data_IF_560108266620
#
_entry.id   IF_560108266620
#
_cell.length_a   1.000
_cell.length_b   1.000
_cell.length_c   1.000
_cell.angle_alpha   90.00
_cell.angle_beta   90.00
_cell.angle_gamma   90.00
#
_symmetry.space_group_name_H-M   'P 1'
#
loop_
_entity.id
_entity.type
_entity.pdbx_description
1 polymer ?
#
# COMPACT_ATOMS: atom_id res chain seq x y z
N UNK A 1 5.52 -23.02 -6.24
CA UNK A 1 6.28 -21.77 -5.78
C UNK A 1 7.30 -21.20 -5.93
N UNK A 2 7.29 -19.98 -6.64
CA UNK A 2 8.21 -19.41 -6.94
C UNK A 2 8.11 -18.28 -6.03
N UNK A 3 9.03 -17.81 -4.67
CA UNK A 3 9.58 -16.51 -4.60
C UNK A 3 9.72 -15.77 -5.33
N UNK A 4 8.82 -14.74 -5.78
CA UNK A 4 9.42 -13.69 -6.42
C UNK A 4 9.98 -12.97 -5.88
N UNK A 5 11.32 -13.14 -5.71
CA UNK A 5 12.51 -11.94 -4.64
C UNK A 5 12.46 -10.92 -5.88
N UNK A 6 11.79 -9.78 -5.50
CA UNK A 6 12.58 -8.62 -6.76
C UNK A 6 13.60 -8.12 -5.74
N UNK A 7 14.71 -8.39 -6.84
CA UNK A 7 16.27 -8.19 -6.67
C UNK A 7 16.69 -6.59 -6.83
N UNK A 8 16.76 -6.16 -6.41
CA UNK A 8 17.90 -5.04 -6.52
C UNK A 8 18.74 -4.81 -7.91
N UNK A 9 18.25 -3.66 -7.92
CA UNK A 9 19.28 -3.62 -9.42
C UNK A 9 20.79 -3.96 -9.05
N UNK A 10 21.39 -4.25 -10.07
CA UNK A 10 22.91 -5.24 -9.46
C UNK A 10 23.65 -3.85 -9.64
N UNK A 11 24.58 -4.15 -9.61
CA UNK A 11 26.18 -3.05 -9.48
C UNK A 11 26.62 -2.48 -11.14
N UNK A 12 26.44 -3.39 -11.99
CA UNK A 12 26.42 -3.12 -12.99
C UNK A 12 25.36 -2.51 -13.62
N UNK A 13 23.96 -2.49 -13.62
CA UNK A 13 22.85 -2.15 -14.22
C UNK A 13 22.63 -0.30 -14.13
N UNK A 14 23.18 -0.29 -12.46
CA UNK A 14 23.37 1.13 -11.80
C UNK A 14 24.63 1.90 -12.63
N UNK A 15 25.92 1.19 -13.04
CA UNK A 15 26.72 1.83 -13.95
C UNK A 15 26.20 2.25 -15.20
N UNK A 16 25.48 1.23 -15.92
CA UNK A 16 25.04 1.13 -17.09
C UNK A 16 24.00 2.35 -16.97
N UNK A 17 23.12 3.00 -16.28
CA UNK A 17 22.14 3.95 -16.12
C UNK A 17 22.79 4.51 -16.07
N UNK A 18 23.92 4.98 -15.00
CA UNK A 18 24.48 6.21 -14.94
C UNK A 18 25.37 7.31 -16.18
N UNK A 19 26.28 5.87 -16.95
CA UNK A 19 27.00 5.89 -18.02
C UNK A 19 25.84 7.05 -19.22
N UNK A 20 24.31 6.13 -19.31
CA UNK A 20 23.30 6.43 -20.43
C UNK A 20 23.41 8.35 -20.17
N UNK A 21 23.29 8.85 -18.56
CA UNK A 21 22.66 10.04 -18.25
C UNK A 21 23.76 10.79 -18.09
N UNK A 22 25.38 10.07 -18.41
CA UNK A 22 26.39 11.01 -18.63
C UNK A 22 26.60 11.15 -20.03
N UNK A 23 26.26 10.16 -20.75
CA UNK A 23 26.38 10.55 -21.96
C UNK A 23 25.81 11.43 -22.86
N UNK A 24 24.13 11.73 -22.77
CA UNK A 24 23.47 12.48 -23.00
C UNK A 24 23.54 13.79 -22.22
N UNK A 25 24.07 14.20 -21.05
CA UNK A 25 24.39 15.67 -20.77
C UNK A 25 25.64 16.14 -21.50
N UNK A 26 26.84 14.99 -21.61
CA UNK A 26 27.85 15.08 -22.92
C UNK A 26 27.77 15.59 -24.26
N UNK A 27 26.30 15.09 -24.67
CA UNK A 27 25.71 15.52 -25.87
C UNK A 27 24.91 16.80 -25.77
N UNK A 28 24.42 17.52 -25.03
CA UNK A 28 23.70 18.25 -24.39
C UNK A 28 24.94 19.56 -24.47
N UNK A 29 25.65 19.59 -23.90
CA UNK A 29 27.15 20.41 -24.03
C UNK A 29 27.72 20.69 -25.31
N UNK A 30 27.62 19.35 -26.09
CA UNK A 30 28.08 19.67 -27.64
C UNK A 30 27.14 20.53 -28.03
N UNK A 31 25.69 20.35 -28.46
CA UNK A 31 24.51 21.26 -29.08
C UNK A 31 24.59 22.29 -28.31
N UNK A 32 24.80 22.39 -27.12
CA UNK A 32 24.70 24.40 -26.45
C UNK A 32 25.88 25.31 -26.73
N UNK A 33 26.96 24.40 -27.11
CA UNK A 33 28.42 25.33 -27.60
C UNK A 33 28.55 26.34 -26.68
N UNK A 34 28.76 26.02 -25.56
CA UNK A 34 28.96 26.90 -24.42
C UNK A 34 30.31 28.00 -24.87
N UNK A 35 30.37 29.03 -24.45
CA UNK A 35 32.24 29.57 -24.36
C UNK A 35 32.37 29.63 -23.03
N UNK A 36 33.66 29.98 -22.92
CA UNK A 36 34.59 29.55 -21.92
C UNK A 36 34.13 30.18 -20.82
N UNK A 37 33.38 31.67 -20.72
CA UNK A 37 32.69 32.07 -19.78
C UNK A 37 31.40 31.72 -19.40
N UNK A 38 30.56 31.14 -20.33
CA UNK A 38 29.72 30.55 -20.32
C UNK A 38 29.62 29.12 -19.57
N UNK A 39 30.38 28.55 -19.18
CA UNK A 39 31.07 27.41 -19.16
C UNK A 39 31.24 26.89 -17.55
N UNK A 40 32.33 28.41 -17.34
CA UNK A 40 32.47 29.05 -16.32
C UNK A 40 31.25 29.27 -15.06
N UNK A 41 30.41 29.64 -15.46
CA UNK A 41 29.07 30.43 -15.06
C UNK A 41 28.81 29.52 -14.61
N UNK A 42 28.13 28.04 -15.48
CA UNK A 42 27.24 26.85 -14.67
C UNK A 42 28.08 25.94 -13.96
N UNK A 43 29.52 26.13 -14.05
CA UNK A 43 30.43 26.09 -13.26
C UNK A 43 30.23 26.00 -11.41
N UNK A 44 30.15 27.66 -11.56
CA UNK A 44 29.79 28.41 -10.28
C UNK A 44 27.94 28.12 -10.19
N UNK A 45 27.39 28.23 -10.49
CA UNK A 45 26.28 27.46 -10.21
C UNK A 45 25.64 25.52 -10.51
N UNK A 46 26.95 25.01 -10.29
CA UNK A 46 26.88 23.98 -10.29
C UNK A 46 25.84 22.95 -9.23
N UNK A 47 25.53 23.41 -8.28
CA UNK A 47 24.83 23.29 -7.66
C UNK A 47 23.27 23.01 -8.08
N UNK A 48 22.61 24.22 -8.42
CA UNK A 48 21.35 24.27 -9.20
C UNK A 48 21.35 23.18 -10.14
N UNK A 49 22.22 23.33 -11.28
CA UNK A 49 22.92 22.20 -11.86
C UNK A 49 22.09 20.74 -11.91
N UNK A 50 23.06 20.89 -10.46
CA UNK A 50 22.53 19.50 -10.16
C UNK A 50 21.42 19.03 -9.95
N UNK A 51 20.62 20.12 -8.92
CA UNK A 51 19.18 19.70 -8.59
C UNK A 51 18.20 19.50 -9.72
N UNK A 52 18.80 20.33 -10.98
CA UNK A 52 17.71 20.16 -12.14
C UNK A 52 17.81 19.19 -12.72
N UNK A 53 19.16 18.45 -13.12
CA UNK A 53 19.07 17.26 -13.31
C UNK A 53 19.03 15.72 -12.71
N UNK A 54 19.28 16.20 -11.16
CA UNK A 54 18.36 14.92 -10.38
C UNK A 54 16.94 15.26 -10.48
N UNK A 55 16.04 16.05 -10.29
CA UNK A 55 14.80 15.98 -10.66
C UNK A 55 14.07 15.66 -12.12
N UNK A 56 14.97 15.92 -13.12
CA UNK A 56 14.64 15.48 -14.53
C UNK A 56 15.01 14.05 -14.49
N UNK A 57 16.22 13.32 -14.09
CA UNK A 57 16.78 12.23 -14.06
C UNK A 57 15.50 11.01 -13.55
N UNK A 58 15.11 11.67 -12.05
CA UNK A 58 14.25 11.43 -10.97
C UNK A 58 13.04 11.09 -11.67
N UNK A 59 12.24 12.08 -12.25
CA UNK A 59 11.00 11.93 -13.21
C UNK A 59 11.17 10.92 -14.67
N UNK A 60 11.82 10.79 -15.02
CA UNK A 60 12.45 10.05 -16.92
C UNK A 60 12.71 8.43 -15.92
N UNK A 61 13.89 8.44 -14.97
CA UNK A 61 14.02 6.93 -14.66
C UNK A 61 12.85 6.77 -13.69
N UNK A 62 11.64 7.04 -12.92
CA UNK A 62 10.61 6.17 -12.70
C UNK A 62 9.52 5.90 -13.61
N UNK A 63 9.33 6.79 -14.82
CA UNK A 63 8.88 6.60 -16.22
C UNK A 63 9.18 4.95 -16.90
N UNK A 64 10.57 5.01 -16.71
CA UNK A 64 11.18 4.02 -18.07
C UNK A 64 11.26 2.94 -16.57
N UNK A 65 11.06 2.91 -15.66
CA UNK A 65 11.90 1.55 -14.58
C UNK A 65 9.96 0.69 -14.17
N UNK A 66 9.34 1.44 -14.33
CA UNK A 66 7.77 0.96 -13.98
C UNK A 66 7.43 0.48 -15.83
N UNK A 67 6.93 -1.41 -15.40
CA UNK A 67 6.77 -1.69 -16.45
C UNK A 67 5.46 -1.30 -16.76
N UNK A 68 5.18 -1.66 -18.66
CA UNK A 68 3.55 -0.64 -18.98
C UNK A 68 3.11 -1.61 -18.66
N UNK A 69 2.79 -2.83 -18.29
CA UNK A 69 1.66 -3.91 -18.14
C UNK A 69 0.62 -3.19 -17.00
N UNK A 70 -0.11 -3.05 -17.50
CA UNK A 70 -1.64 -2.77 -17.03
C UNK A 70 -1.70 -1.69 -17.34
N UNK A 71 -1.08 -0.53 -17.83
CA UNK A 71 -0.68 0.63 -17.64
C UNK A 71 -2.08 1.73 -18.19
N UNK A 72 -2.79 0.74 -18.79
CA UNK A 72 -4.67 1.15 -18.92
C UNK A 72 -4.95 1.16 -18.03
N UNK A 73 -5.24 0.58 -17.16
CA UNK A 73 -5.62 0.10 -16.05
C UNK A 73 -5.40 1.33 -14.64
N UNK A 74 -5.53 2.51 -15.27
CA UNK A 74 -5.03 3.80 -14.59
C UNK A 74 -5.95 5.31 -15.11
N UNK A 75 -7.09 5.71 -13.99
CA UNK A 75 -7.68 6.65 -14.47
C UNK A 75 -7.36 8.06 -13.44
N UNK A 76 -7.75 9.44 -13.36
CA UNK A 76 -7.57 10.23 -12.87
C UNK A 76 -8.59 9.83 -11.66
N UNK A 77 -7.67 10.25 -10.59
CA UNK A 77 -8.59 10.61 -9.38
C UNK A 77 -8.29 11.77 -8.41
N UNK A 78 -9.54 12.54 -8.04
CA UNK A 78 -9.53 13.62 -7.31
C UNK A 78 -10.15 13.28 -5.46
N UNK A 79 -10.24 12.01 -5.35
CA UNK A 79 -10.33 11.67 -4.06
C UNK A 79 -9.23 11.62 -3.22
N UNK A 80 -9.47 11.85 -1.86
CA UNK A 80 -8.92 12.04 -0.68
C UNK A 80 -9.29 11.16 0.27
N UNK A 81 -9.16 12.16 2.13
CA UNK A 81 -9.83 11.40 3.09
C UNK A 81 -10.55 12.75 3.66
N UNK A 82 -11.96 13.25 3.20
CA UNK A 82 -12.95 14.05 3.71
C UNK A 82 -13.29 13.67 4.84
N UNK A 83 -13.57 12.77 5.20
CA UNK A 83 -13.90 12.24 6.72
C UNK A 83 -13.32 12.39 7.97
N UNK A 84 -12.06 13.36 7.66
CA UNK A 84 -11.03 13.97 8.91
C UNK A 84 -10.49 12.97 9.32
N UNK A 85 -10.04 12.10 8.77
CA UNK A 85 -8.83 11.71 9.21
C UNK A 85 -7.24 12.16 8.27
N UNK A 86 -6.91 12.67 8.75
CA UNK A 86 -5.46 13.57 8.84
C UNK A 86 -3.68 12.73 8.67
N UNK A 87 -4.12 11.51 9.74
CA UNK A 87 -2.63 10.78 10.49
C UNK A 87 -2.99 9.64 11.01
N UNK A 88 -2.63 8.76 10.84
CA UNK A 88 -2.62 7.22 12.04
C UNK A 88 -2.55 7.89 13.61
N UNK A 89 -3.34 7.05 14.50
CA UNK A 89 -3.29 7.49 15.96
C UNK A 89 -1.72 7.10 16.09
N UNK A 90 -1.13 7.18 17.53
CA UNK A 90 -0.26 6.59 17.69
C UNK A 90 -0.13 5.28 18.37
N UNK A 91 0.83 4.40 18.01
CA UNK A 91 0.75 3.27 18.38
C UNK A 91 0.36 2.49 19.68
N UNK A 92 0.69 3.14 20.77
CA UNK A 92 -0.39 3.03 22.10
C UNK A 92 -1.81 3.60 21.86
N UNK A 93 -2.22 4.21 21.32
CA UNK A 93 -3.85 4.55 21.02
C UNK A 93 -4.31 3.48 20.11
N UNK A 94 -3.84 3.21 18.90
CA UNK A 94 -3.93 1.77 18.35
C UNK A 94 -4.39 0.95 19.17
N UNK A 95 -3.09 0.28 19.81
CA UNK A 95 -3.46 -0.84 20.51
C UNK A 95 -4.17 -1.10 22.00
N UNK A 96 -4.01 0.51 22.95
CA UNK A 96 -5.44 0.29 23.56
C UNK A 96 -6.71 -0.06 23.07
N UNK A 97 -7.40 0.65 21.45
CA UNK A 97 -8.38 0.43 21.17
C UNK A 97 -8.56 -0.94 20.83
N UNK A 98 -7.09 -1.82 20.26
CA UNK A 98 -7.68 -3.05 19.67
C UNK A 98 -7.74 -4.02 20.80
N UNK A 99 -6.95 -3.37 22.11
CA UNK A 99 -7.44 -4.25 23.15
C UNK A 99 -8.79 -4.30 23.69
N UNK A 100 -9.63 -3.49 23.75
CA UNK A 100 -11.18 -3.33 23.90
C UNK A 100 -11.85 -4.22 23.29
N UNK A 101 -11.72 -3.90 21.78
CA UNK A 101 -12.39 -5.33 20.65
C UNK A 101 -11.83 -6.39 20.54
N UNK A 102 -10.67 -6.56 21.03
CA UNK A 102 -10.37 -8.03 21.15
C UNK A 102 -9.32 -8.11 22.36
N UNK A 103 -9.87 -8.84 23.41
CA UNK A 103 -9.33 -9.09 24.49
C UNK A 103 -8.25 -9.75 24.72
N UNK A 104 -7.12 -9.88 24.99
CA UNK A 104 -6.20 -10.47 25.13
C UNK A 104 -5.01 -10.68 23.54
N UNK A 105 -5.33 -9.85 22.64
CA UNK A 105 -4.57 -9.37 21.17
C UNK A 105 -3.50 -9.04 21.36
N UNK A 106 -2.95 -9.03 23.21
CA UNK A 106 -0.89 -9.03 23.41
C UNK A 106 -0.63 -7.48 23.29
N UNK A 107 0.82 -7.01 22.97
CA UNK A 107 1.19 -5.97 22.64
C UNK A 107 1.91 -5.54 21.77
N UNK A 108 2.55 -4.45 21.53
CA UNK A 108 3.75 -4.63 19.99
C UNK A 108 4.77 -3.93 20.50
N UNK A 109 5.42 -3.92 19.73
CA UNK A 109 7.50 -3.06 19.68
C UNK A 109 6.62 -1.60 19.54
N UNK A 110 6.55 -1.04 20.48
CA UNK A 110 6.06 0.34 20.08
C UNK A 110 6.94 0.73 19.47
N UNK A 111 8.57 0.87 20.18
CA UNK A 111 9.83 1.84 19.86
C UNK A 111 9.72 1.61 18.36
N UNK A 112 9.45 0.76 17.46
CA UNK A 112 9.14 0.66 16.41
C UNK A 112 8.70 1.65 15.14
N UNK A 113 8.08 2.49 15.65
CA UNK A 113 7.03 3.59 15.61
C UNK A 113 7.94 4.65 15.67
N UNK A 114 9.03 4.97 16.70
CA UNK A 114 10.12 6.04 16.68
C UNK A 114 10.93 6.19 15.60
N UNK A 115 10.73 5.39 14.79
CA UNK A 115 11.45 5.41 13.42
C UNK A 115 10.75 6.36 12.59
N UNK A 116 11.72 7.17 11.57
CA UNK A 116 11.45 7.58 10.33
C UNK A 116 10.35 6.60 10.05
N UNK A 117 8.94 7.85 9.26
CA UNK A 117 8.06 7.12 8.57
C UNK A 117 8.86 6.89 7.31
N UNK A 118 8.17 5.68 6.51
CA UNK A 118 9.43 5.18 5.69
C UNK A 118 8.43 5.91 4.15
N UNK A 119 9.50 6.19 3.32
CA UNK A 119 8.55 7.02 2.10
C UNK A 119 7.18 6.75 1.81
N UNK A 120 6.23 7.62 1.16
CA UNK A 120 5.09 7.03 1.26
C UNK A 120 4.12 5.81 1.74
N UNK A 121 4.56 5.84 3.33
CA UNK A 121 3.57 5.26 4.16
C UNK A 121 3.34 6.98 4.64
N UNK A 122 1.94 6.28 5.15
CA UNK A 122 0.82 7.58 5.79
C UNK A 122 0.93 7.74 7.24
N UNK A 123 1.85 6.27 8.03
CA UNK A 123 2.58 6.34 9.39
C UNK A 123 2.48 4.51 9.56
N UNK A 124 2.80 4.59 10.64
CA UNK A 124 3.02 2.95 11.40
C UNK A 124 1.47 2.78 11.88
N UNK A 125 1.01 1.34 12.09
CA UNK A 125 -0.12 1.13 11.95
C UNK A 125 0.02 -0.44 12.87
N UNK A 126 -0.92 -0.55 14.27
CA UNK A 126 -0.83 -1.52 14.97
C UNK A 126 -1.49 -3.18 14.44
N UNK A 127 -1.17 -3.73 13.84
CA UNK A 127 -2.00 -4.80 13.07
C UNK A 127 -1.69 -6.10 14.07
N UNK A 128 -2.68 -6.72 14.26
CA UNK A 128 -2.22 -7.87 15.46
C UNK A 128 -2.34 -9.30 14.55
N UNK A 129 -1.38 -9.94 14.96
CA UNK A 129 -0.53 -11.33 14.09
C UNK A 129 -2.61 -12.12 13.99
N UNK A 130 -3.45 -12.53 12.45
CA UNK A 130 -4.58 -13.01 12.56
C UNK A 130 -4.42 -13.92 13.43
N UNK A 131 -3.29 -15.00 13.74
CA UNK A 131 -3.37 -16.06 14.30
C UNK A 131 -3.89 -15.97 15.89
N UNK A 132 -3.87 -14.47 16.28
CA UNK A 132 -4.03 -14.38 17.84
C UNK A 132 -5.63 -14.19 17.87
N UNK A 133 -6.44 -14.30 16.81
CA UNK A 133 -7.56 -13.77 16.65
C UNK A 133 -8.64 -15.09 16.16
N UNK A 134 -8.61 -15.62 15.21
CA UNK A 134 -8.92 -16.92 14.74
C UNK A 134 -7.48 -17.76 14.49
N UNK A 135 -7.96 -19.39 14.50
CA UNK A 135 -7.66 -20.42 13.74
C UNK A 135 -7.55 -20.28 12.29
N UNK A 136 -7.84 -19.90 11.70
CA UNK A 136 -7.95 -19.55 10.19
C UNK A 136 -7.89 -17.81 9.81
N UNK A 137 -7.37 -17.42 8.55
CA UNK A 137 -7.15 -15.87 7.54
C UNK A 137 -8.39 -15.92 7.79
N UNK A 138 -9.67 -16.37 7.18
CA UNK A 138 -11.40 -16.00 6.69
C UNK A 138 -11.88 -15.82 7.87
N UNK A 139 -11.59 -17.24 9.25
CA UNK A 139 -12.44 -16.34 10.53
C UNK A 139 -11.95 -15.20 10.70
N UNK A 140 -10.77 -14.96 10.65
CA UNK A 140 -10.16 -13.63 11.35
C UNK A 140 -10.65 -12.42 10.61
N UNK A 141 -10.43 -12.41 9.15
CA UNK A 141 -11.48 -11.45 8.86
C UNK A 141 -12.63 -11.58 9.00
N UNK A 142 -13.82 -12.40 9.14
CA UNK A 142 -15.11 -12.07 9.03
C UNK A 142 -14.91 -11.79 10.62
N UNK A 143 -14.31 -11.85 11.36
CA UNK A 143 -14.26 -11.85 13.28
C UNK A 143 -14.18 -9.82 12.80
N UNK A 144 -13.14 -9.55 12.28
CA UNK A 144 -12.85 -7.95 12.22
C UNK A 144 -13.86 -7.33 11.18
N UNK A 145 -14.73 -7.71 10.15
CA UNK A 145 -16.06 -7.21 9.90
C UNK A 145 -17.16 -7.35 11.07
N UNK A 146 -17.04 -8.25 11.67
CA UNK A 146 -18.06 -8.44 12.67
C UNK A 146 -18.19 -7.28 14.05
N UNK A 147 -16.18 -6.69 14.16
CA UNK A 147 -15.80 -5.80 14.84
C UNK A 147 -16.25 -4.47 14.56
N UNK A 148 -16.29 -4.13 12.88
CA UNK A 148 -16.25 -2.99 12.19
C UNK A 148 -18.32 -2.63 12.64
N UNK A 149 -18.95 -3.83 11.88
CA UNK A 149 -20.40 -3.42 12.11
C UNK A 149 -20.31 -3.31 13.69
N UNK A 150 -19.91 -3.76 14.57
CA UNK A 150 -20.32 -3.20 15.79
C UNK A 150 -19.56 -2.21 16.35
N UNK A 151 -18.73 -1.71 15.83
CA UNK A 151 -17.78 -0.41 16.45
C UNK A 151 -18.99 0.82 15.53
N UNK A 152 -19.86 0.24 15.06
CA UNK A 152 -20.38 1.31 13.74
C UNK A 152 -21.86 1.64 13.72
N UNK A 153 -22.30 0.79 15.44
CA UNK A 153 -23.57 0.62 15.64
C UNK A 153 -24.48 0.20 14.57
N UNK A 154 -24.11 -0.67 13.78
CA UNK A 154 -24.73 -1.89 12.82
C UNK A 154 -24.69 -1.57 11.11
N UNK A 155 -23.92 -0.08 11.39
CA UNK A 155 -23.67 0.41 9.96
C UNK A 155 -22.65 0.47 9.16
N UNK A 156 -23.08 -1.00 8.70
CA UNK A 156 -21.88 -1.74 8.31
C UNK A 156 -22.19 -3.13 7.58
N UNK A 157 -22.13 -2.84 6.12
CA UNK A 157 -22.74 -3.91 5.25
C UNK A 157 -21.71 -4.88 4.65
N UNK A 158 -21.33 -6.42 4.76
CA UNK A 158 -20.86 -7.69 3.87
C UNK A 158 -21.88 -7.99 3.16
N UNK A 159 -21.26 -7.67 1.55
CA UNK A 159 -22.03 -8.43 0.16
C UNK A 159 -21.47 -9.94 -0.03
N UNK A 160 -20.54 -10.17 0.64
CA UNK A 160 -19.61 -11.73 0.55
C UNK A 160 -20.15 -12.22 2.30
N UNK A 161 -20.97 -12.11 2.87
CA UNK A 161 -21.76 -12.57 4.18
C UNK A 161 -21.62 -14.01 3.36
N UNK A 162 -21.32 -14.83 4.39
CA UNK A 162 -21.52 -16.25 4.23
C UNK A 162 -20.21 -16.90 3.28
N UNK A 163 -20.47 -16.25 2.34
CA UNK A 163 -18.85 -16.54 1.35
C UNK A 163 -17.39 -16.34 1.59
N UNK A 164 -17.04 -16.29 2.81
CA UNK A 164 -15.59 -15.54 3.13
C UNK A 164 -15.49 -16.86 3.97
N UNK A 165 -14.43 -17.79 3.35
CA UNK A 165 -13.92 -19.17 3.34
C UNK A 165 -12.66 -19.21 2.61
N UNK A 166 -11.98 -20.13 2.96
CA UNK A 166 -10.47 -20.82 2.75
C UNK A 166 -10.44 -21.04 1.51
N UNK A 167 -11.53 -21.99 0.52
CA UNK A 167 -11.72 -22.04 -0.55
C UNK A 167 -11.74 -20.41 -1.38
N UNK A 168 -12.32 -19.55 -0.85
CA UNK A 168 -12.85 -18.52 -1.82
C UNK A 168 -11.59 -16.82 -0.64
N UNK A 169 -11.02 -16.74 -0.06
CA UNK A 169 -10.88 -15.68 0.42
C UNK A 169 -9.04 -16.26 0.68
N UNK A 170 -7.85 -16.03 -0.20
CA UNK A 170 -7.00 -15.71 0.32
C UNK A 170 -6.45 -14.44 0.19
N UNK A 171 -4.62 -14.76 0.99
CA UNK A 171 -3.51 -13.73 0.51
C UNK A 171 -2.72 -13.99 -0.25
N UNK A 172 -2.27 -12.62 -0.69
CA UNK A 172 -1.88 -12.84 -2.21
C UNK A 172 -0.11 -13.69 -1.41
N UNK A 173 0.69 -14.60 -2.06
CA UNK A 173 2.10 -15.29 -1.92
C UNK A 173 2.90 -13.73 -1.44
N UNK A 174 3.16 -13.06 -1.68
CA UNK A 174 3.79 -11.89 -1.27
C UNK A 174 3.35 -11.38 -0.20
N UNK A 175 2.15 -10.65 0.12
CA UNK A 175 1.64 -10.08 1.45
C UNK A 175 1.70 -11.54 2.34
N UNK A 176 1.55 -12.82 2.31
CA UNK A 176 1.73 -13.72 3.29
C UNK A 176 2.95 -13.80 3.72
N UNK A 177 3.79 -13.75 2.28
CA UNK A 177 5.36 -13.86 3.22
C UNK A 177 6.05 -12.64 3.70
N UNK A 178 5.43 -11.48 3.41
CA UNK A 178 6.17 -10.55 4.04
C UNK A 178 5.48 -10.00 5.59
N UNK A 179 4.37 -10.51 5.75
CA UNK A 179 3.82 -10.37 7.16
C UNK A 179 4.54 -11.62 7.98
N UNK A 180 4.58 -12.55 7.41
CA UNK A 180 5.65 -13.90 8.17
C UNK A 180 6.84 -13.22 8.10
N UNK A 181 7.40 -12.48 7.02
CA UNK A 181 8.98 -11.96 7.82
C UNK A 181 8.81 -10.66 8.85
N UNK A 182 8.02 -9.95 8.88
CA UNK A 182 7.47 -9.11 10.27
C UNK A 182 7.10 -9.87 11.03
N UNK A 183 6.48 -10.60 11.26
CA UNK A 183 6.10 -11.88 12.31
C UNK A 183 7.72 -12.63 12.70
N UNK A 184 8.15 -13.17 12.27
CA UNK A 184 9.69 -13.28 13.10
C UNK A 184 10.68 -11.87 13.50
N UNK A 185 10.39 -11.25 12.32
CA UNK A 185 11.36 -9.83 12.73
C UNK A 185 10.69 -9.59 14.53
N UNK A 186 9.23 -9.25 14.51
CA UNK A 186 8.59 -9.27 15.78
C UNK A 186 7.86 -10.78 16.61
N UNK A 187 8.99 -11.54 16.87
CA UNK A 187 8.37 -12.61 17.10
C UNK A 187 7.88 -12.51 18.44
N UNK A 188 8.41 -11.57 19.23
CA UNK A 188 8.28 -11.37 21.06
C UNK A 188 6.54 -10.71 21.22
N UNK A 189 6.21 -9.92 20.57
CA UNK A 189 4.82 -9.39 19.84
C UNK A 189 3.70 -9.57 19.07
N UNK A 190 2.25 -10.15 19.60
CA UNK A 190 1.13 -10.02 19.51
C UNK A 190 0.56 -9.20 17.87
N UNK A 191 0.97 -8.10 17.98
CA UNK A 191 0.78 -6.81 17.40
C UNK A 191 1.89 -6.26 16.49
N UNK A 192 1.60 -6.50 15.10
CA UNK A 192 3.03 -6.04 14.65
C UNK A 192 2.81 -5.01 14.06
N UNK A 193 3.95 -3.77 14.13
CA UNK A 193 4.08 -2.40 13.76
C UNK A 193 4.24 -2.12 12.18
N UNK A 194 3.37 -2.07 11.27
CA UNK A 194 3.79 -1.65 10.24
C UNK A 194 3.57 0.18 9.57
N UNK A 195 4.39 -0.03 8.67
CA UNK A 195 4.16 1.43 8.02
C UNK A 195 3.18 1.02 6.71
N UNK A 196 2.40 2.03 6.59
CA UNK A 196 1.35 2.03 5.83
C UNK A 196 0.74 2.92 5.54
N UNK A 197 -0.22 2.92 4.34
CA UNK A 197 -1.17 3.91 3.50
C UNK A 197 -2.44 3.72 3.32
N UNK A 198 -3.62 3.78 3.12
CA UNK A 198 -5.21 3.40 3.37
C UNK A 198 -5.32 3.58 1.60
N UNK A 199 -4.69 3.61 0.78
CA UNK A 199 -4.90 4.01 -0.70
C UNK A 199 -4.30 5.15 -1.81
N UNK A 200 -4.43 6.50 -1.01
CA UNK A 200 -4.00 7.29 -1.93
C UNK A 200 -2.96 7.63 -2.89
N UNK A 201 -1.94 6.95 -2.55
CA UNK A 201 -0.93 6.67 -3.42
C UNK A 201 -1.38 6.02 -4.65
N UNK A 202 -2.37 4.79 -4.60
CA UNK A 202 -2.90 4.21 -5.74
C UNK A 202 -3.54 4.42 -6.27
N UNK A 203 -4.47 5.41 -5.81
CA UNK A 203 -6.05 5.69 -6.26
C UNK A 203 -6.02 5.80 -7.59
N UNK A 204 -7.07 5.56 -8.21
CA UNK A 204 -7.39 5.70 -9.61
C UNK A 204 -6.62 4.31 -10.36
N UNK A 205 -6.05 3.40 -9.74
CA UNK A 205 -5.07 2.31 -10.57
C UNK A 205 -6.09 1.48 -10.35
N UNK A 206 -6.37 0.15 -10.81
CA UNK A 206 -6.55 -1.34 -10.63
C UNK A 206 -5.75 -2.08 -9.79
N UNK A 207 -6.04 -3.04 -9.20
CA UNK A 207 -5.45 -3.73 -7.70
C UNK A 207 -3.92 -4.43 -8.80
N UNK A 208 -4.28 -4.78 -10.25
CA UNK A 208 -3.33 -5.56 -10.47
C UNK A 208 -2.18 -4.51 -11.33
N UNK A 209 -2.86 -2.95 -11.60
CA UNK A 209 -1.58 -2.09 -11.99
C UNK A 209 -1.09 -1.65 -10.90
N UNK A 210 -1.71 -1.11 -9.54
CA UNK A 210 -1.07 -0.98 -7.97
C UNK A 210 0.16 -2.04 -7.69
N UNK A 211 -0.46 -3.50 -8.13
CA UNK A 211 0.83 -4.05 -7.48
C UNK A 211 1.93 -4.53 -8.28
N UNK A 212 1.72 -4.23 -10.14
CA UNK A 212 2.93 -4.16 -11.00
C UNK A 212 3.73 -2.48 -10.51
N UNK A 213 3.28 -1.80 -9.74
CA UNK A 213 4.53 -0.70 -9.66
C UNK A 213 4.21 -0.35 -7.95
N UNK A 214 4.11 -1.68 -7.22
CA UNK A 214 4.48 -1.49 -6.16
C UNK A 214 6.20 -1.54 -6.50
N UNK A 215 6.91 -0.52 -5.32
CA UNK A 215 8.41 -0.53 -4.82
C UNK A 215 8.68 -1.69 -4.82
N UNK A 216 9.91 -1.90 -4.62
CA UNK A 216 10.43 -3.64 -3.97
C UNK A 216 9.86 -3.95 -2.49
N UNK A 217 10.16 -2.42 -1.67
CA UNK A 217 9.84 -2.58 -0.30
C UNK A 217 8.36 -2.62 -0.11
N UNK A 218 7.32 -2.59 -0.66
CA UNK A 218 5.90 -2.40 -0.64
C UNK A 218 5.58 -3.40 -1.42
N UNK A 219 3.86 -3.36 -0.43
CA UNK A 219 3.20 -4.89 -0.68
C UNK A 219 1.99 -4.39 -0.48
N UNK A 220 0.75 -4.92 -1.06
CA UNK A 220 -0.86 -4.83 -0.81
C UNK A 220 -0.78 -5.02 0.56
N UNK A 221 -2.13 -4.49 1.33
CA UNK A 221 -2.58 -5.02 2.43
C UNK A 221 -4.15 -5.42 2.06
N UNK A 222 -4.19 -7.00 2.87
CA UNK A 222 -5.13 -7.75 2.85
C UNK A 222 -6.60 -7.13 3.63
N UNK A 223 -7.89 -7.39 3.55
CA UNK A 223 -8.93 -7.22 4.19
C UNK A 223 -8.79 -7.18 5.61
N UNK A 224 -8.43 -8.32 6.58
CA UNK A 224 -7.99 -8.35 7.71
C UNK A 224 -7.17 -7.41 7.94
N UNK A 225 -5.39 -6.67 7.57
CA UNK A 225 -5.21 -5.69 7.63
C UNK A 225 -5.62 -4.38 7.75
N UNK A 226 -6.02 -4.28 6.62
CA UNK A 226 -7.36 -2.65 6.43
C UNK A 226 -8.26 -3.01 7.17
N UNK A 227 -9.06 -4.08 7.82
CA UNK A 227 -10.06 -3.60 8.72
C UNK A 227 -9.97 -3.50 10.36
N UNK A 228 -8.38 -4.10 10.78
CA UNK A 228 -7.99 -3.86 11.83
C UNK A 228 -7.32 -2.04 11.71
N UNK A 229 -7.29 -1.21 10.47
CA UNK A 229 -6.96 0.41 10.62
C UNK A 229 -8.51 1.30 10.37
N UNK A 230 -9.19 0.23 9.86
CA UNK A 230 -10.99 0.80 10.05
C UNK A 230 -11.58 0.88 11.48
N UNK A 231 -10.96 0.02 12.50
CA UNK A 231 -11.54 0.11 13.77
C UNK A 231 -10.68 0.69 14.65
N UNK A 232 -9.15 1.09 14.30
CA UNK A 232 -8.19 2.24 14.92
C UNK A 232 -8.48 3.66 14.41
N UNK A 233 -9.14 3.82 13.49
CA UNK A 233 -9.32 4.87 12.49
C UNK A 233 -10.59 4.98 12.26
N UNK A 234 -12.01 4.55 12.99
CA UNK A 234 -13.03 4.82 12.68
C UNK A 234 -13.34 6.04 11.84
N UNK A 235 -12.85 6.98 11.51
CA UNK A 235 -13.08 8.61 10.77
C UNK A 235 -12.76 8.46 9.34
N UNK A 236 -11.70 7.47 9.08
CA UNK A 236 -12.11 6.79 7.47
C UNK A 236 -13.44 6.30 7.14
N UNK A 237 -13.41 6.22 6.29
CA UNK A 237 -15.11 5.93 5.54
C UNK A 237 -16.10 6.84 6.23
N UNK A 238 -16.10 7.81 6.16
CA UNK A 238 -17.47 8.48 6.59
C UNK A 238 -18.32 9.60 5.68
N UNK A 239 -17.66 9.16 4.40
CA UNK A 239 -18.03 10.36 3.77
C UNK A 239 -18.47 10.01 1.93
N UNK A 240 -19.36 10.29 1.27
CA UNK A 240 -19.66 9.74 0.15
C UNK A 240 -18.15 10.34 -0.78
N UNK A 241 -17.26 11.11 -0.58
CA UNK A 241 -16.22 12.01 -1.58
C UNK A 241 -15.06 10.96 -0.60
N UNK A 242 -14.89 10.32 0.37
CA UNK A 242 -14.00 9.28 0.81
C UNK A 242 -13.22 8.49 0.08
N UNK A 243 -11.89 8.66 -0.55
CA UNK A 243 -11.06 7.35 -1.42
C UNK A 243 -11.66 6.10 -0.74
N UNK A 244 -12.23 4.98 -1.37
CA UNK A 244 -12.92 3.66 -1.14
C UNK A 244 -11.37 2.72 -1.22
N UNK A 245 -11.38 1.95 -1.15
CA UNK A 245 -9.81 0.78 -0.41
C UNK A 245 -10.07 -0.55 -0.99
N UNK A 246 -9.48 -0.91 -1.76
CA UNK A 246 -8.87 -2.24 -2.55
C UNK A 246 -8.07 -2.98 -1.33
N UNK A 247 -8.42 -3.82 -0.94
CA UNK A 247 -7.42 -4.88 -0.55
C UNK A 247 -6.51 -5.87 -1.40
N UNK A 248 -5.02 -4.76 -2.00
CA UNK A 248 -4.30 -5.30 -3.15
C UNK A 248 -3.82 -6.67 -2.21
N UNK A 249 -4.08 -6.97 -1.13
CA UNK A 249 -3.49 -7.79 -0.70
C UNK A 249 -3.83 -8.94 -0.40
N UNK A 250 -5.44 -9.12 -0.92
CA UNK A 250 -5.95 -10.55 -1.22
C UNK A 250 -6.02 -10.84 -2.42
N UNK A 251 -7.22 -11.98 -2.96
CA UNK A 251 -7.95 -12.18 -4.09
C UNK A 251 -8.81 -13.29 -3.40
N UNK A 252 -10.03 -12.87 -4.46
CA UNK A 252 -11.46 -13.65 -3.67
C UNK A 252 -12.02 -14.43 -5.21
N UNK A 253 -12.53 -15.53 -4.90
CA UNK A 253 -13.06 -16.57 -5.62
C UNK A 253 -14.95 -16.12 -6.06
N UNK A 254 -14.73 -15.24 -6.35
CA UNK A 254 -16.23 -15.12 -6.77
C UNK A 254 -17.35 -16.24 -6.83
N UNK A 255 -18.14 -16.99 -6.40
CA UNK A 255 -18.83 -17.78 -6.82
C UNK A 255 -19.90 -17.70 -8.39
N UNK A 256 -20.32 -16.66 -8.60
CA UNK A 256 -20.76 -15.95 -9.55
C UNK A 256 -20.00 -15.36 -11.23
N UNK A 257 -18.88 -15.52 -11.17
CA UNK A 257 -17.42 -15.61 -11.52
C UNK A 257 -17.29 -16.75 -12.33
N UNK A 258 -16.99 -17.07 -13.76
CA UNK A 258 -16.25 -17.93 -14.66
C UNK A 258 -14.48 -17.99 -14.11
N UNK A 259 -13.94 -17.25 -13.53
CA UNK A 259 -12.72 -17.10 -13.71
C UNK A 259 -12.48 -17.22 -12.05
N UNK A 260 -11.39 -18.09 -11.63
CA UNK A 260 -11.16 -17.87 -10.22
C UNK A 260 -10.15 -17.35 -9.69
N UNK A 261 -10.54 -16.61 -8.33
CA UNK A 261 -9.45 -15.54 -8.06
C UNK A 261 -9.04 -14.09 -8.82
N UNK A 262 -10.12 -13.68 -9.65
CA UNK A 262 -10.34 -12.64 -10.30
C UNK A 262 -10.73 -11.59 -9.36
N UNK A 263 -10.83 -11.53 -8.52
CA UNK A 263 -11.81 -10.43 -7.59
C UNK A 263 -10.44 -9.78 -6.33
N UNK A 264 -11.03 -8.66 -6.26
CA UNK A 264 -9.55 -8.23 -4.85
C UNK A 264 -10.78 -7.41 -4.09
N UNK A 265 -11.13 -8.16 -2.52
CA UNK A 265 -11.93 -7.48 -1.64
C UNK A 265 -11.54 -6.01 -1.78
N UNK A 266 -12.91 -5.31 -1.06
CA UNK A 266 -12.63 -3.70 -1.07
C UNK A 266 -13.73 -3.02 0.43
N UNK A 267 -13.08 -1.87 0.47
CA UNK A 267 -14.20 -1.25 1.55
C UNK A 267 -14.71 -0.24 1.07
N UNK A 268 -15.97 0.42 0.78
CA UNK A 268 -16.49 1.43 0.83
C UNK A 268 -17.76 1.89 1.34
N UNK A 269 -17.66 3.64 0.97
CA UNK A 269 -18.61 3.89 1.90
C UNK A 269 -20.13 4.84 0.76
N UNK A 270 -21.00 3.86 1.09
CA UNK A 270 -22.56 3.89 0.37
C UNK A 270 -23.55 4.31 0.96
N UNK A 271 -24.47 5.13 1.09
CA UNK A 271 -25.49 4.71 1.01
C UNK A 271 -25.84 4.95 2.78
N UNK A 272 -24.65 5.65 3.73
CA UNK A 272 -24.49 6.24 4.85
C UNK A 272 -23.72 4.84 5.87
N UNK A 273 -23.54 4.01 4.96
CA UNK A 273 -23.02 3.03 5.92
C UNK A 273 -21.52 2.74 5.08
N UNK A 274 -20.65 1.78 5.87
CA UNK A 274 -19.27 1.10 5.18
C UNK A 274 -19.70 -0.03 4.45
N UNK A 275 -19.61 -0.68 3.35
CA UNK A 275 -19.22 -1.77 2.52
C UNK A 275 -18.52 -2.73 2.66
N UNK A 276 -18.32 -4.03 3.00
CA UNK A 276 -17.53 -5.06 2.41
C UNK A 276 -17.77 -5.76 1.11
N UNK A 277 -17.25 -5.38 -0.31
CA UNK A 277 -17.57 -6.12 -1.34
C UNK A 277 -16.09 -6.67 -1.94
N UNK A 278 -16.44 -7.14 -3.09
CA UNK A 278 -15.81 -7.74 -4.00
C UNK A 278 -15.56 -6.72 -5.44
N UNK A 279 -14.62 -6.36 -5.68
CA UNK A 279 -14.29 -5.68 -7.32
C UNK A 279 -13.58 -6.55 -8.08
N UNK A 280 -13.79 -6.06 -9.69
CA UNK A 280 -12.37 -6.77 -10.64
C UNK A 280 -11.20 -6.56 -10.17
N UNK A 281 -10.17 -7.62 -10.23
CA UNK A 281 -8.71 -6.45 -9.37
C UNK A 281 -8.28 -5.64 -10.99
N UNK A 282 -8.96 -6.03 -11.75
CA UNK A 282 -8.40 -5.42 -13.15
C UNK A 282 -9.25 -4.09 -13.68
N UNK A 283 -10.65 -3.90 -13.09
CA UNK A 283 -11.23 -2.79 -13.18
C UNK A 283 -10.17 -1.09 -12.43
N UNK A 284 -10.00 -0.21 -13.53
CA UNK A 284 -9.19 0.64 -12.62
C UNK A 284 -10.69 2.17 -12.13
N UNK A 285 -10.95 2.66 -11.33
CA UNK A 285 -11.53 3.70 -10.80
C UNK A 285 -11.22 4.49 -10.14
N UNK A 286 -11.71 5.70 -10.19
CA UNK A 286 -11.40 6.98 -9.66
C UNK A 286 -11.23 7.11 -8.15
N UNK A 287 -12.79 6.72 -7.62
CA UNK A 287 -13.32 6.21 -6.59
C UNK A 287 -12.47 5.11 -5.60
N UNK A 288 -11.43 4.69 -5.90
CA UNK A 288 -10.80 3.36 -5.32
C UNK A 288 -9.33 3.37 -5.42
N UNK A 289 -8.48 3.21 -4.48
CA UNK A 289 -7.16 2.85 -4.40
C UNK A 289 -6.39 1.82 -3.56
N UNK A 290 -5.35 1.23 -3.95
CA UNK A 290 -5.08 0.24 -3.06
C UNK A 290 -3.93 0.14 -2.13
N UNK A 291 -4.31 -0.20 -1.09
CA UNK A 291 -3.72 -0.52 -0.04
C UNK A 291 -2.60 -1.14 -0.12
N UNK A 292 -1.45 -0.16 1.23
CA UNK A 292 -0.05 -0.83 1.06
C UNK A 292 0.68 -0.64 2.35
N UNK A 293 1.41 -1.75 2.37
CA UNK A 293 2.28 -1.62 3.54
C UNK A 293 3.70 -1.25 2.53
N UNK A 294 4.80 -0.93 3.72
CA UNK A 294 5.95 -1.01 3.59
C UNK A 294 7.00 -1.51 4.90
N UNK A 295 8.25 -2.41 4.25
CA UNK A 295 9.17 -3.05 5.23
C UNK A 295 10.33 -2.00 4.87
N UNK A 296 11.29 -1.78 6.09
CA UNK A 296 12.19 -0.68 5.85
C UNK A 296 12.93 -1.57 5.09
N UNK A 297 13.86 -0.78 4.32
CA UNK A 297 14.75 -1.00 3.43
C UNK A 297 15.68 -1.13 4.15
N UNK A 298 17.16 -2.28 4.00
CA UNK A 298 17.90 -2.61 4.63
C UNK A 298 19.19 -2.26 4.18
#
# INVERSE_FOLDING_TARGET
>A
MNAITQQTATTGQIKQINRFGSDAIEKVLGELGLDNPGAQRVIEHGDEFAEAVRTAALASLKDLSVSDKFKDEEVDSKYGYLSGYTKPKGITEQTQILSQIFPGVGNALEKLAERAVPANAEGWFAIPKWQTIAPTYSEAVQKVLDAIKKSRNGKFYNYRDSQINEERLRQTAKTASVFQKLGNEQKDHDILVVAAQFGIRHRGRSVRRAREVFVTNEFGLGAFAIGIMILTHAERLQHYDDLWIDCAGDEFDDPGSGVRFDRAPCFRWSDGEVKFDTDWYGIASGNYGSASGFVPQE
#
